data_IF_021416331556
#
_entry.id   IF_021416331556
#
_cell.length_a   1.000
_cell.length_b   1.000
_cell.length_c   1.000
_cell.angle_alpha   90.00
_cell.angle_beta   90.00
_cell.angle_gamma   90.00
#
_symmetry.space_group_name_H-M   'P 1'
#
loop_
_entity.id
_entity.type
_entity.pdbx_description
1 polymer ?
#
# COMPACT_ATOMS: atom_id res chain seq x y z
N UNK A 1 3.89 -23.00 -16.67
CA UNK A 1 3.91 -23.84 -14.89
C UNK A 1 2.44 -23.02 -14.08
N UNK A 2 1.57 -23.31 -14.06
CA UNK A 2 0.21 -23.07 -13.22
C UNK A 2 0.67 -22.72 -12.07
N UNK A 3 0.72 -21.37 -11.17
CA UNK A 3 1.45 -21.32 -9.82
C UNK A 3 -0.26 -22.30 -9.70
N UNK A 4 -0.14 -22.78 -8.55
CA UNK A 4 -0.59 -23.32 -7.39
C UNK A 4 -1.28 -21.92 -6.32
N UNK A 5 -2.97 -21.57 -6.37
CA UNK A 5 -2.86 -20.49 -5.23
C UNK A 5 -2.42 -21.27 -4.01
N UNK A 6 -1.68 -20.84 -3.08
CA UNK A 6 -1.62 -21.20 -1.59
C UNK A 6 -2.87 -20.32 -1.19
N UNK A 7 -3.72 -21.58 -0.72
CA UNK A 7 -4.91 -21.04 -0.06
C UNK A 7 -4.73 -19.23 1.21
N UNK A 8 -5.36 -17.98 0.84
CA UNK A 8 -4.59 -17.47 1.26
C UNK A 8 -4.75 -17.88 2.70
N UNK A 9 -3.66 -16.69 3.27
CA UNK A 9 -4.02 -16.55 5.16
C UNK A 9 -5.17 -15.96 5.77
N UNK A 10 -5.49 -16.41 7.14
CA UNK A 10 -7.10 -15.99 7.56
C UNK A 10 -6.70 -14.15 7.61
N UNK A 11 -5.20 -13.89 7.94
CA UNK A 11 -5.52 -12.58 7.74
C UNK A 11 -5.45 -11.78 6.85
N UNK A 12 -4.97 -12.26 5.39
CA UNK A 12 -4.92 -11.87 4.53
C UNK A 12 -6.92 -11.87 3.89
N UNK A 13 -7.06 -12.93 4.03
CA UNK A 13 -8.30 -12.79 3.98
C UNK A 13 -9.58 -11.71 4.45
N UNK A 14 -9.10 -12.11 5.97
CA UNK A 14 -10.28 -10.75 6.79
C UNK A 14 -9.74 -9.37 6.05
N UNK A 15 -8.38 -8.89 5.70
CA UNK A 15 -8.12 -7.70 5.22
C UNK A 15 -8.47 -7.53 3.92
N UNK A 16 -8.75 -8.26 3.02
CA UNK A 16 -9.37 -8.47 1.70
C UNK A 16 -11.01 -7.79 1.71
N UNK A 17 -11.60 -8.85 2.84
CA UNK A 17 -12.72 -8.24 3.22
C UNK A 17 -13.32 -6.84 3.46
N UNK A 18 -12.56 -6.70 4.82
CA UNK A 18 -12.64 -5.32 4.55
C UNK A 18 -12.34 -4.18 4.01
N UNK A 19 -11.67 -4.33 2.78
CA UNK A 19 -11.14 -3.68 2.27
C UNK A 19 -12.68 -3.41 0.73
N UNK A 20 -12.56 -5.07 0.22
CA UNK A 20 -14.11 -5.25 -0.43
C UNK A 20 -15.15 -4.46 -0.09
N UNK A 21 -15.92 -5.44 1.35
CA UNK A 21 -17.22 -5.37 1.62
C UNK A 21 -17.19 -4.13 2.37
N UNK A 22 -16.17 -3.12 3.35
CA UNK A 22 -16.72 -2.17 3.82
C UNK A 22 -16.29 -1.12 3.53
N UNK A 23 -15.32 -0.94 2.91
CA UNK A 23 -14.71 0.03 2.34
C UNK A 23 -15.11 0.83 0.93
N UNK A 24 -16.00 -0.50 0.13
CA UNK A 24 -16.07 -0.59 -1.33
C UNK A 24 -15.00 -0.33 -2.60
N UNK A 25 -13.56 -1.20 -1.66
CA UNK A 25 -12.12 -1.39 -2.16
C UNK A 25 -12.06 -2.36 -3.20
N UNK A 26 -12.21 -2.20 -4.23
CA UNK A 26 -12.01 -3.38 -5.76
C UNK A 26 -10.52 -4.02 -5.34
N UNK A 27 -10.87 -5.44 -5.04
CA UNK A 27 -9.02 -5.81 -4.79
C UNK A 27 -8.95 -7.21 -5.47
N UNK A 28 -7.58 -7.27 -6.56
CA UNK A 28 -6.89 -8.30 -7.04
C UNK A 28 -5.95 -8.93 -6.32
N UNK A 29 -5.96 -10.06 -5.98
CA UNK A 29 -5.19 -11.13 -5.19
C UNK A 29 -4.29 -11.65 -5.91
N UNK A 30 -2.89 -11.35 -5.03
CA UNK A 30 -1.37 -11.96 -5.45
C UNK A 30 -0.98 -11.48 -7.11
N UNK A 31 -1.44 -10.00 -7.27
CA UNK A 31 -0.60 -9.42 -8.36
C UNK A 31 0.73 -9.23 -8.75
N UNK A 32 0.89 -9.42 -9.95
CA UNK A 32 2.62 -9.45 -10.08
C UNK A 32 2.72 -8.51 -11.08
N UNK A 33 3.69 -7.52 -10.03
CA UNK A 33 4.14 -6.51 -10.80
C UNK A 33 5.37 -6.80 -11.79
N UNK A 34 5.72 -5.74 -12.50
CA UNK A 34 6.73 -5.32 -13.56
C UNK A 34 7.84 -6.15 -12.79
N UNK A 35 8.67 -5.83 -12.01
CA UNK A 35 9.70 -6.05 -11.32
C UNK A 35 10.14 -7.17 -10.44
N UNK A 36 8.87 -8.52 -10.73
CA UNK A 36 8.43 -9.62 -10.60
C UNK A 36 8.69 -10.24 -9.24
N UNK A 37 7.69 -8.77 -8.43
CA UNK A 37 7.35 -9.06 -7.06
C UNK A 37 5.56 -9.62 -7.05
N UNK A 38 5.37 -10.24 -6.56
CA UNK A 38 3.83 -10.64 -6.38
C UNK A 38 3.42 -9.55 -4.81
N UNK A 39 2.90 -8.92 -5.14
CA UNK A 39 2.15 -7.72 -3.89
C UNK A 39 0.77 -8.62 -3.53
N UNK A 40 0.68 -8.44 -1.81
CA UNK A 40 -0.93 -9.91 -1.42
C UNK A 40 -2.33 -9.34 -2.18
N UNK A 41 -2.53 -7.35 -2.25
CA UNK A 41 -3.45 -6.99 -3.19
C UNK A 41 -3.03 -6.07 -3.91
N UNK A 42 -3.95 -5.62 -5.02
CA UNK A 42 -3.85 -4.25 -5.58
C UNK A 42 -4.80 -4.12 -5.18
N UNK A 43 -5.20 -3.08 -5.48
CA UNK A 43 -6.64 -2.17 -5.02
C UNK A 43 -6.96 -1.09 -6.54
N UNK A 44 -7.85 -1.68 -7.19
CA UNK A 44 -8.34 -1.39 -8.10
C UNK A 44 -9.78 0.26 -8.30
N UNK A 45 -9.54 1.26 -9.12
CA UNK A 45 -10.47 2.42 -8.41
C UNK A 45 -11.82 1.23 -9.29
N UNK A 46 -12.81 1.99 -8.81
CA UNK A 46 -14.27 1.84 -9.34
C UNK A 46 -14.19 2.02 -10.72
N UNK A 47 -14.84 0.83 -11.45
CA UNK A 47 -14.62 1.43 -12.92
C UNK A 47 -15.54 2.63 -13.44
N UNK A 48 -14.59 3.37 -14.24
CA UNK A 48 -14.67 4.68 -14.83
C UNK A 48 -13.89 5.80 -14.13
N UNK A 49 -13.37 5.29 -13.03
CA UNK A 49 -12.25 6.23 -11.82
C UNK A 49 -10.39 5.98 -12.70
N UNK A 50 -10.33 7.50 -12.84
CA UNK A 50 -8.42 7.16 -12.52
C UNK A 50 -7.67 6.23 -11.53
N UNK A 51 -7.00 5.89 -11.93
CA UNK A 51 -6.12 4.84 -10.88
C UNK A 51 -5.82 5.85 -9.55
N UNK A 52 -5.59 6.73 -9.25
CA UNK A 52 -5.18 7.81 -8.62
C UNK A 52 -6.44 8.64 -8.49
N UNK A 53 -7.55 8.61 -8.32
CA UNK A 53 -8.70 8.31 -7.88
C UNK A 53 -9.09 8.21 -6.52
N UNK A 54 -8.28 6.44 -6.34
CA UNK A 54 -8.91 5.97 -5.27
C UNK A 54 -8.12 6.80 -3.93
N UNK A 55 -6.84 7.44 -3.94
CA UNK A 55 -6.65 8.08 -2.71
C UNK A 55 -7.03 9.52 -2.66
N UNK A 56 -7.80 9.77 -3.96
CA UNK A 56 -7.61 11.25 -4.31
C UNK A 56 -6.44 12.04 -4.24
N UNK A 57 -5.07 11.54 -5.03
CA UNK A 57 -3.62 11.68 -4.81
C UNK A 57 -3.23 11.01 -5.96
N UNK A 58 -2.92 11.24 -6.83
CA UNK A 58 -1.08 11.19 -7.62
C UNK A 58 -1.07 9.65 -8.57
N UNK A 59 -2.38 9.23 -8.99
CA UNK A 59 -2.47 8.41 -10.23
C UNK A 59 -1.67 6.92 -10.12
N UNK A 60 -0.92 6.98 -8.91
CA UNK A 60 -0.35 5.74 -8.56
C UNK A 60 -1.03 4.22 -8.04
N UNK A 61 -0.96 3.01 -8.97
CA UNK A 61 -1.13 1.79 -8.36
C UNK A 61 -1.20 2.21 -6.82
N UNK A 62 -1.93 1.30 -6.07
CA UNK A 62 -2.02 0.99 -4.79
C UNK A 62 -1.61 -0.72 -3.97
N UNK A 63 -0.56 -0.83 -4.06
CA UNK A 63 -0.52 -2.45 -3.38
C UNK A 63 -0.72 -2.20 -1.56
N UNK A 64 -1.33 -3.27 -1.60
CA UNK A 64 -1.47 -3.68 0.12
C UNK A 64 -0.49 -5.24 -0.01
N UNK A 65 0.35 -4.60 1.33
CA UNK A 65 0.93 -5.89 1.96
C UNK A 65 0.42 -5.93 2.78
N UNK A 66 -0.19 -7.94 3.12
CA UNK A 66 -0.32 -8.06 4.60
C UNK A 66 0.24 -8.58 5.77
N UNK A 67 1.13 -8.07 6.50
CA UNK A 67 2.48 -8.39 6.71
C UNK A 67 1.85 -9.38 7.69
N UNK A 68 2.26 -10.65 7.75
CA UNK A 68 2.17 -11.81 8.82
C UNK A 68 3.50 -12.09 10.21
N UNK A 69 3.53 -12.61 10.76
CA UNK A 69 4.70 -12.48 12.10
C UNK A 69 5.69 -13.02 11.73
N UNK A 70 6.12 -13.51 9.85
CA UNK A 70 7.50 -13.86 9.58
C UNK A 70 8.00 -12.57 8.54
N UNK A 71 7.41 -11.34 8.37
CA UNK A 71 8.15 -10.32 8.12
C UNK A 71 8.67 -9.22 9.33
N UNK A 72 8.67 -9.71 10.69
CA UNK A 72 9.06 -9.19 11.67
C UNK A 72 10.05 -9.97 12.39
N UNK A 73 10.77 -9.26 12.87
CA UNK A 73 12.08 -9.81 14.47
C UNK A 73 10.69 -10.08 14.93
N UNK A 74 11.54 -11.28 15.94
CA UNK A 74 10.86 -11.75 17.17
C UNK A 74 11.31 -11.82 18.79
N UNK A 75 12.26 -11.13 17.97
CA UNK A 75 13.23 -11.22 19.31
C UNK A 75 13.01 -9.68 19.91
N UNK A 76 13.09 -9.77 21.16
CA UNK A 76 13.45 -8.34 21.67
C UNK A 76 14.73 -7.39 21.83
N UNK A 77 15.11 -6.19 21.50
CA UNK A 77 13.99 -5.37 21.59
C UNK A 77 13.14 -4.92 20.34
N UNK A 78 13.79 -5.58 19.04
CA UNK A 78 13.16 -5.22 17.49
C UNK A 78 12.03 -5.78 17.69
N UNK A 79 11.18 -6.02 18.64
CA UNK A 79 9.85 -7.19 18.18
C UNK A 79 8.52 -6.17 17.48
N UNK A 80 8.53 -6.44 15.97
CA UNK A 80 7.50 -5.72 15.19
C UNK A 80 8.26 -4.94 14.08
N UNK A 81 9.59 -5.13 14.52
CA UNK A 81 10.41 -3.94 13.19
C UNK A 81 10.15 -5.04 12.24
N UNK A 82 10.33 -5.01 10.76
CA UNK A 82 10.12 -5.29 9.46
C UNK A 82 12.05 -5.75 9.44
N UNK A 83 11.64 -7.47 8.48
CA UNK A 83 13.11 -7.69 8.64
C UNK A 83 13.31 -6.89 7.06
N UNK A 84 14.49 -7.62 6.64
CA UNK A 84 15.49 -7.16 5.29
C UNK A 84 15.11 -7.07 3.97
N UNK A 85 14.44 -8.03 4.13
CA UNK A 85 13.79 -9.17 2.69
C UNK A 85 12.10 -7.66 2.45
N UNK A 86 11.62 -7.63 3.91
CA UNK A 86 10.66 -7.11 4.17
C UNK A 86 10.97 -5.45 3.09
N UNK A 87 11.68 -4.94 4.21
CA UNK A 87 12.03 -3.41 3.71
C UNK A 87 12.29 -3.23 2.41
N UNK A 88 13.44 -4.00 1.98
CA UNK A 88 13.91 -4.24 0.42
C UNK A 88 12.73 -4.84 -0.64
N UNK A 89 11.84 -5.29 -0.15
CA UNK A 89 10.34 -5.25 -1.09
C UNK A 89 9.74 -3.80 -1.65
N UNK A 90 9.55 -3.31 -0.21
CA UNK A 90 8.97 -2.10 0.18
C UNK A 90 9.52 -1.11 -0.79
N UNK A 91 10.91 -0.78 -0.48
CA UNK A 91 11.36 -0.07 -1.47
C UNK A 91 11.40 0.00 -2.80
N UNK A 92 11.88 -1.36 -3.07
CA UNK A 92 11.60 -1.74 -4.33
C UNK A 92 10.64 -0.86 -5.39
N UNK A 93 9.05 -1.83 -4.75
CA UNK A 93 7.69 -1.57 -4.94
C UNK A 93 7.36 0.32 -5.03
N UNK A 94 8.09 1.06 -3.73
CA UNK A 94 7.83 2.84 -4.08
C UNK A 94 8.68 3.01 -4.95
N UNK A 95 9.73 2.95 -5.38
CA UNK A 95 10.57 3.71 -6.12
C UNK A 95 10.12 3.18 -7.47
N UNK A 96 9.36 1.81 -7.76
CA UNK A 96 9.06 1.51 -9.13
C UNK A 96 7.27 2.16 -9.24
N UNK A 97 7.17 3.77 -8.33
CA UNK A 97 5.49 4.15 -8.60
C UNK A 97 4.46 3.37 -8.38
N UNK A 98 4.88 2.36 -6.86
CA UNK A 98 3.49 2.22 -6.27
C UNK A 98 3.03 2.79 -5.27
N UNK A 99 2.33 2.97 -4.67
CA UNK A 99 1.74 3.67 -3.49
C UNK A 99 1.24 2.44 -2.81
N UNK A 100 2.12 2.53 -1.24
CA UNK A 100 2.51 1.14 -1.17
C UNK A 100 1.40 0.90 0.64
N UNK A 101 0.65 0.48 0.90
CA UNK A 101 -0.22 0.07 2.10
C UNK A 101 0.35 -0.76 2.69
N UNK A 102 1.15 -1.18 3.75
CA UNK A 102 1.26 -1.78 4.72
C UNK A 102 0.40 -2.06 6.14
N UNK A 103 -0.17 -3.38 6.09
CA UNK A 103 -0.93 -4.00 6.96
C UNK A 103 -0.25 -4.66 8.00
N UNK A 104 0.09 -4.89 9.16
CA UNK A 104 0.59 -5.46 9.70
C UNK A 104 0.06 -6.30 10.46
N UNK A 105 0.50 -7.26 10.98
CA UNK A 105 -0.49 -8.19 11.94
C UNK A 105 -0.73 -8.06 13.13
N UNK A 106 0.43 -7.13 13.95
CA UNK A 106 0.37 -7.04 15.41
C UNK A 106 -0.34 -5.64 15.81
N UNK A 107 -0.86 -5.29 14.48
CA UNK A 107 -1.93 -3.90 14.63
C UNK A 107 -3.23 -4.28 14.27
N UNK A 108 -3.50 -5.36 13.28
CA UNK A 108 -4.64 -5.62 12.65
C UNK A 108 -5.39 -6.64 13.47
N UNK A 109 -4.76 -7.78 13.49
CA UNK A 109 -4.90 -8.93 14.38
C UNK A 109 -5.87 -8.97 15.86
N UNK A 110 -4.83 -7.81 16.33
CA UNK A 110 -5.39 -7.58 18.03
C UNK A 110 -6.79 -7.01 18.19
N UNK A 111 -6.68 -5.84 16.73
CA UNK A 111 -8.47 -5.07 16.61
C UNK A 111 -9.76 -6.33 16.78
N UNK A 112 -10.72 -6.09 18.11
CA UNK A 112 -11.63 -6.52 17.58
C UNK A 112 -12.29 -6.67 16.54
N UNK A 113 -13.08 -7.24 16.03
CA UNK A 113 -13.75 -7.08 14.50
C UNK A 113 -14.29 -6.12 14.21
N UNK A 114 -15.46 -5.26 14.76
CA UNK A 114 -16.20 -4.12 14.50
C UNK A 114 -14.72 -2.89 14.84
N UNK A 115 -13.71 -2.98 14.82
CA UNK A 115 -12.52 -1.65 14.78
C UNK A 115 -11.44 -2.26 13.37
N UNK A 116 -11.70 -3.03 12.94
CA UNK A 116 -10.71 -3.35 11.80
C UNK A 116 -11.21 -2.54 10.64
N UNK A 117 -11.88 -2.48 10.05
CA UNK A 117 -12.62 -1.35 9.33
C UNK A 117 -11.82 -0.01 9.64
N UNK A 118 -11.70 0.30 11.03
CA UNK A 118 -11.47 1.76 11.38
C UNK A 118 -9.78 1.34 11.16
N UNK A 119 -9.36 0.46 11.65
CA UNK A 119 -7.52 -0.29 11.55
C UNK A 119 -7.42 0.45 9.82
N UNK A 120 -8.22 -0.22 8.87
CA UNK A 120 -7.94 0.42 7.48
C UNK A 120 -7.92 1.79 6.99
N UNK A 121 -8.67 2.52 7.69
CA UNK A 121 -8.98 3.50 7.07
C UNK A 121 -8.08 4.43 7.87
N UNK A 122 -7.21 4.29 9.06
CA UNK A 122 -6.67 5.13 9.75
C UNK A 122 -5.00 5.04 8.53
N UNK A 123 -4.76 3.48 8.16
CA UNK A 123 -3.50 3.41 7.40
C UNK A 123 -4.00 3.89 5.70
N UNK A 124 -4.83 3.42 5.36
CA UNK A 124 -5.27 4.64 4.10
C UNK A 124 -4.96 6.40 4.12
N UNK A 125 -5.77 6.45 5.22
CA UNK A 125 -5.62 8.00 5.02
C UNK A 125 -3.73 8.36 5.81
N UNK A 126 -3.08 7.25 6.11
CA UNK A 126 -1.52 7.68 6.30
C UNK A 126 -1.00 7.76 4.77
N UNK A 127 -1.62 6.44 4.53
CA UNK A 127 -1.13 6.56 2.95
C UNK A 127 -1.27 7.93 2.07
N UNK A 128 -2.43 8.29 2.10
CA UNK A 128 -3.10 9.46 1.36
C UNK A 128 -2.43 10.55 1.61
N UNK A 129 -1.62 10.38 3.06
CA UNK A 129 -0.78 11.79 3.79
C UNK A 129 0.65 11.48 3.03
N UNK A 130 0.76 10.49 3.13
CA UNK A 130 2.56 10.12 2.13
C UNK A 130 2.46 10.51 0.90
N UNK A 131 1.68 10.11 -0.03
CA UNK A 131 1.05 10.74 -1.12
C UNK A 131 1.04 12.28 -1.39
N UNK A 132 0.37 12.79 -0.86
CA UNK A 132 0.15 14.14 -0.81
C UNK A 132 1.74 15.15 -0.83
N UNK A 133 2.38 14.79 0.43
CA UNK A 133 3.79 14.97 0.66
C UNK A 133 4.35 14.85 -0.44
N UNK A 134 4.75 13.24 -1.26
CA UNK A 134 5.39 13.49 -2.33
C UNK A 134 4.94 14.45 -3.51
N UNK A 135 4.19 14.46 -3.83
CA UNK A 135 3.42 15.22 -5.09
C UNK A 135 4.09 16.70 -4.59
N UNK A 136 3.83 17.20 -3.77
CA UNK A 136 4.38 18.73 -2.95
C UNK A 136 5.99 19.24 -2.86
N UNK A 137 6.68 17.88 -2.62
CA UNK A 137 7.92 17.40 -2.83
C UNK A 137 8.80 17.36 -4.90
N UNK A 138 8.06 16.51 -4.99
CA UNK A 138 8.29 16.52 -6.88
C UNK A 138 7.98 17.93 -7.92
N UNK A 139 7.39 19.29 -7.17
CA UNK A 139 7.01 20.35 -8.14
C UNK A 139 5.51 20.04 -8.85
N UNK A 140 4.78 18.93 -8.58
CA UNK A 140 3.97 18.81 -10.11
C UNK A 140 2.62 19.53 -9.15
N UNK A 141 2.36 20.46 -8.40
CA UNK A 141 1.20 22.10 -7.75
C UNK A 141 1.38 22.79 -8.10
N UNK A 142 2.41 23.54 -8.70
CA UNK A 142 2.43 24.65 -9.30
C UNK A 142 2.95 24.69 -10.77
N UNK A 143 1.89 25.00 -11.73
CA UNK A 143 2.35 25.21 -13.26
C UNK A 143 2.86 26.69 -13.06
N UNK A 144 4.04 26.53 -12.62
CA UNK A 144 5.26 27.72 -13.34
C UNK A 144 6.83 26.93 -13.74
N UNK A 145 7.16 26.87 -15.12
CA UNK A 145 7.51 27.22 -15.41
C UNK A 145 9.00 28.02 -14.79
N UNK A 146 10.13 27.97 -13.74
CA UNK A 146 10.90 28.83 -13.24
C UNK A 146 11.88 28.55 -14.58
N UNK A 147 11.42 29.73 -15.89
CA UNK A 147 12.33 30.10 -16.87
C UNK A 147 13.73 31.02 -15.94
N UNK A 148 14.76 30.43 -15.87
CA UNK A 148 16.25 30.92 -15.18
C UNK A 148 16.74 32.35 -16.39
N UNK A 149 15.72 33.60 -16.65
CA UNK A 149 16.68 34.17 -17.14
C UNK A 149 17.76 35.24 -16.16
N UNK A 150 19.27 34.78 -16.58
CA UNK A 150 20.23 35.55 -15.89
C UNK A 150 19.95 36.64 -16.51
N UNK A 151 20.74 37.77 -15.27
CA UNK A 151 20.67 39.14 -15.82
C UNK A 151 22.33 39.19 -16.26
N UNK A 152 22.09 40.27 -17.34
CA UNK A 152 23.69 40.71 -17.58
C UNK A 152 24.79 41.39 -16.63
#
# INVERSE_FOLDING_TARGET
RARRASRPSHLHAEVRRVLSEELGLACEDEHLTALGYTVDLRLRPPPGRDPGALLGVGGRPVAVEVDGPTHFARNAPHRAQPLGHTVMKRRHLRAAGWALLSVPYHRFQPAPPAARRRVLEERLLALRAEEVARLATSGVLDGQLFSSSKPQ
#
